data_IF_791522071089
#
_entry.id   IF_791522071089
#
_cell.length_a   1.000
_cell.length_b   1.000
_cell.length_c   1.000
_cell.angle_alpha   90.00
_cell.angle_beta   90.00
_cell.angle_gamma   90.00
#
_symmetry.space_group_name_H-M   'P 1'
#
loop_
_entity.id
_entity.type
_entity.pdbx_description
1 polymer ?
#
# COMPACT_ATOMS: atom_id res chain seq x y z
N UNK A 1 -15.28 1.06 24.12
CA UNK A 1 -15.17 0.20 23.24
C UNK A 1 -14.11 -1.32 23.49
N UNK A 2 -14.71 -2.39 24.04
CA UNK A 2 -13.94 -3.36 24.10
C UNK A 2 -12.65 -3.89 23.33
N UNK A 3 -11.58 -4.37 23.91
CA UNK A 3 -10.12 -4.54 22.80
C UNK A 3 -11.12 -5.66 21.80
N UNK A 4 -11.52 -6.73 22.03
CA UNK A 4 -12.72 -7.67 21.57
C UNK A 4 -13.18 -7.25 20.47
N UNK A 5 -14.40 -5.66 20.46
CA UNK A 5 -14.97 -5.85 19.73
C UNK A 5 -13.79 -4.67 18.81
N UNK A 6 -13.11 -3.61 19.27
CA UNK A 6 -11.93 -3.33 18.43
C UNK A 6 -11.46 -4.11 17.47
N UNK A 7 -10.83 -5.14 17.88
CA UNK A 7 -10.44 -6.11 16.89
C UNK A 7 -10.74 -6.98 15.42
N UNK A 8 -12.31 -6.81 16.18
CA UNK A 8 -13.39 -7.29 15.51
C UNK A 8 -14.02 -6.22 14.04
N UNK A 9 -13.77 -5.33 14.49
CA UNK A 9 -13.77 -4.20 13.99
C UNK A 9 -12.42 -3.88 12.54
N UNK A 10 -11.58 -3.73 13.39
CA UNK A 10 -9.92 -4.04 12.70
C UNK A 10 -10.21 -4.64 11.46
N UNK A 11 -10.50 -6.24 12.18
CA UNK A 11 -10.36 -7.11 11.13
C UNK A 11 -11.19 -7.38 10.34
N UNK A 12 -12.82 -6.59 10.50
CA UNK A 12 -13.93 -6.35 8.85
C UNK A 12 -13.02 -5.66 8.61
N UNK A 13 -12.85 -4.38 8.39
CA UNK A 13 -12.23 -3.37 7.95
C UNK A 13 -11.04 -3.68 6.96
N UNK A 14 -10.25 -4.65 7.71
CA UNK A 14 -8.81 -4.61 6.58
C UNK A 14 -8.93 -5.86 5.85
N UNK A 15 -10.16 -6.71 6.21
CA UNK A 15 -10.41 -8.01 5.48
C UNK A 15 -11.01 -8.28 4.33
N UNK A 16 -12.09 -6.50 4.24
CA UNK A 16 -13.01 -6.40 3.29
C UNK A 16 -12.11 -5.34 2.48
N UNK A 17 -10.95 -4.49 2.64
CA UNK A 17 -10.00 -3.34 1.67
C UNK A 17 -8.97 -4.71 0.89
N UNK A 18 -8.61 -5.99 2.15
CA UNK A 18 -7.30 -6.94 1.38
C UNK A 18 -8.96 -7.70 -0.27
N UNK A 19 -10.37 -8.43 0.16
CA UNK A 19 -11.12 -8.83 -0.54
C UNK A 19 -10.92 -7.54 -1.85
N UNK A 20 -11.47 -6.33 -1.73
CA UNK A 20 -11.23 -5.26 -2.79
C UNK A 20 -10.24 -5.06 -3.47
N UNK A 21 -8.65 -5.14 -2.84
CA UNK A 21 -7.97 -5.32 -3.69
C UNK A 21 -7.69 -6.50 -4.59
N UNK A 22 -7.84 -7.76 -3.77
CA UNK A 22 -7.66 -8.79 -4.88
C UNK A 22 -8.48 -8.63 -6.01
N UNK A 23 -9.91 -8.59 -5.84
CA UNK A 23 -10.54 -8.51 -7.15
C UNK A 23 -10.48 -7.30 -8.47
N UNK A 24 -9.75 -6.29 -7.57
CA UNK A 24 -9.50 -5.34 -8.46
C UNK A 24 -7.76 -5.96 -9.02
N UNK A 25 -7.03 -6.52 -8.44
CA UNK A 25 -5.95 -7.19 -8.95
C UNK A 25 -6.65 -8.16 -9.75
N UNK A 26 -7.18 -8.91 -9.61
CA UNK A 26 -7.72 -10.36 -10.76
C UNK A 26 -8.15 -9.59 -11.96
N UNK A 27 -9.20 -8.52 -11.77
CA UNK A 27 -9.81 -7.67 -12.73
C UNK A 27 -8.61 -7.10 -13.78
N UNK A 28 -7.45 -5.88 -12.83
CA UNK A 28 -6.79 -5.51 -13.60
C UNK A 28 -5.89 -6.68 -14.62
N UNK A 29 -6.18 -7.62 -13.95
CA UNK A 29 -4.49 -8.90 -14.82
C UNK A 29 -5.28 -9.43 -16.13
N UNK A 30 -6.51 -9.61 -15.78
CA UNK A 30 -7.27 -9.63 -16.81
C UNK A 30 -7.31 -9.13 -17.89
N UNK A 31 -7.50 -7.71 -17.79
CA UNK A 31 -7.67 -6.54 -18.63
C UNK A 31 -6.12 -6.11 -19.32
N UNK A 32 -5.00 -6.89 -18.48
CA UNK A 32 -3.68 -6.65 -19.32
C UNK A 32 -3.37 -7.76 -20.04
N UNK A 33 -4.10 -8.74 -20.05
CA UNK A 33 -4.05 -9.85 -20.86
C UNK A 33 -4.65 -9.68 -22.31
N UNK A 34 -5.51 -9.08 -22.20
CA UNK A 34 -6.33 -8.46 -23.12
C UNK A 34 -5.49 -7.35 -24.08
N UNK A 35 -4.52 -6.86 -23.31
CA UNK A 35 -3.92 -5.96 -23.99
C UNK A 35 -4.80 -4.21 -24.06
N UNK A 36 -5.77 -4.22 -23.52
CA UNK A 36 -6.37 -3.28 -23.28
C UNK A 36 -5.30 -1.86 -22.39
N UNK A 37 -5.13 -1.17 -22.37
CA UNK A 37 -4.54 -0.17 -21.49
C UNK A 37 -3.16 -0.78 -20.93
N UNK A 38 -2.09 -1.44 -21.53
CA UNK A 38 -1.05 -1.77 -20.51
C UNK A 38 -0.34 -1.35 -19.71
N UNK A 39 -0.15 -0.08 -19.96
CA UNK A 39 0.52 0.89 -18.66
C UNK A 39 -0.59 0.52 -17.55
N UNK A 40 -1.43 1.61 -17.40
CA UNK A 40 -2.54 1.82 -16.56
C UNK A 40 -2.97 0.65 -15.75
N UNK A 41 -3.15 -0.51 -16.26
CA UNK A 41 -3.37 -1.52 -16.06
C UNK A 41 -2.17 -2.22 -14.59
N UNK A 42 -0.96 -2.50 -15.73
CA UNK A 42 0.33 -2.63 -14.44
C UNK A 42 0.09 -1.86 -13.43
N UNK A 43 -0.42 -0.41 -13.63
CA UNK A 43 -0.24 0.44 -12.25
C UNK A 43 -1.04 -0.20 -11.12
N UNK A 44 -2.16 -0.39 -11.67
CA UNK A 44 -3.25 -0.92 -10.76
C UNK A 44 -2.97 -2.28 -10.20
N UNK A 45 -2.13 -3.29 -10.85
CA UNK A 45 -1.80 -4.05 -10.32
C UNK A 45 -1.02 -3.84 -9.50
N UNK A 46 0.29 -3.02 -9.39
CA UNK A 46 1.33 -2.94 -8.44
C UNK A 46 0.74 -2.05 -7.21
N UNK A 47 -0.18 -1.28 -7.31
CA UNK A 47 -1.42 -0.44 -6.50
C UNK A 47 -1.89 -1.94 -5.79
N UNK A 48 -2.68 -2.37 -6.25
CA UNK A 48 -4.07 -3.52 -5.53
C UNK A 48 -2.93 -4.68 -4.66
N UNK A 49 -1.67 -4.95 -5.38
CA UNK A 49 -0.94 -6.15 -5.09
C UNK A 49 -0.01 -5.28 -3.42
N UNK A 50 0.51 -4.12 -3.41
CA UNK A 50 0.97 -2.84 -2.14
C UNK A 50 -0.16 -3.13 -1.34
N UNK A 51 -1.47 -2.78 -1.61
CA UNK A 51 -2.38 -2.56 -0.70
C UNK A 51 -2.79 -3.68 -0.32
N UNK A 52 -2.97 -5.20 -0.62
CA UNK A 52 -3.42 -6.25 0.09
C UNK A 52 -2.41 -6.56 0.98
N UNK A 53 -0.59 -6.22 0.31
CA UNK A 53 0.24 -6.45 1.24
C UNK A 53 0.06 -6.05 2.65
N UNK A 54 -0.05 -4.38 2.69
CA UNK A 54 -0.16 -3.66 3.45
C UNK A 54 -1.44 -3.87 3.95
N UNK A 55 -2.29 -4.19 3.84
CA UNK A 55 -3.92 -4.62 4.59
C UNK A 55 -3.45 -6.01 5.62
N UNK A 56 -2.85 -6.45 4.76
CA UNK A 56 -2.52 -8.15 5.81
C UNK A 56 -1.57 -8.22 6.27
N UNK A 57 -0.29 -7.25 6.43
CA UNK A 57 0.61 -6.72 7.32
C UNK A 57 -0.18 -6.02 8.42
N UNK A 58 -1.01 -5.38 8.57
CA UNK A 58 -1.67 -4.42 9.75
C UNK A 58 -2.59 -5.48 10.20
N UNK A 59 -3.47 -6.40 9.56
CA UNK A 59 -4.42 -7.53 10.10
C UNK A 59 -3.48 -8.16 11.15
N UNK A 60 -2.47 -8.41 10.96
CA UNK A 60 -1.36 -9.49 11.43
C UNK A 60 -0.71 -8.96 12.64
N UNK A 61 -0.59 -8.05 12.60
CA UNK A 61 -0.71 -7.06 13.87
C UNK A 61 -1.80 -7.28 14.66
N UNK A 62 -2.65 -7.18 14.70
CA UNK A 62 -4.13 -7.17 15.46
C UNK A 62 -4.35 -8.53 15.87
N UNK A 63 -3.57 -9.50 15.02
CA UNK A 63 -3.93 -10.97 15.27
C UNK A 63 -2.74 -11.55 16.60
N UNK A 64 -1.66 -11.24 16.21
CA UNK A 64 -0.47 -11.29 16.80
C UNK A 64 -0.62 -11.77 18.17
N UNK A 65 -0.54 -13.18 18.67
CA UNK A 65 -0.81 -13.48 19.96
C UNK A 65 0.11 -12.55 21.56
N UNK A 66 -0.48 -12.96 22.15
CA UNK A 66 0.34 -11.95 23.78
C UNK A 66 1.73 -12.63 23.66
N UNK A 67 2.01 -13.76 23.09
CA UNK A 67 3.72 -14.26 23.11
C UNK A 67 4.61 -14.15 21.93
N UNK A 68 3.92 -13.33 20.91
CA UNK A 68 4.56 -13.00 19.67
C UNK A 68 6.12 -12.50 20.14
N UNK A 69 7.01 -12.87 19.17
CA UNK A 69 8.76 -12.51 19.62
C UNK A 69 8.62 -11.39 18.98
N UNK A 70 9.49 -10.15 19.76
CA UNK A 70 9.60 -8.76 19.03
C UNK A 70 9.89 -8.93 17.14
N UNK A 71 10.58 -9.57 17.48
CA UNK A 71 10.88 -9.80 15.18
C UNK A 71 9.78 -10.00 14.93
N UNK A 72 8.75 -10.70 15.35
CA UNK A 72 7.63 -11.04 14.36
C UNK A 72 7.35 -9.25 14.30
N UNK A 73 6.99 -8.57 15.22
CA UNK A 73 6.12 -7.67 15.69
C UNK A 73 6.75 -6.55 14.70
N UNK A 74 8.14 -6.55 14.78
CA UNK A 74 9.28 -5.40 14.46
C UNK A 74 8.72 -5.82 12.42
N UNK A 75 9.34 -7.30 12.17
CA UNK A 75 9.12 -7.48 11.01
C UNK A 75 7.19 -7.42 10.07
N UNK A 76 6.27 -7.25 10.64
CA UNK A 76 5.03 -6.88 10.45
C UNK A 76 4.44 -5.61 10.02
N UNK A 77 5.51 -4.31 10.78
CA UNK A 77 5.27 -3.14 10.82
C UNK A 77 6.18 -2.77 10.00
N UNK A 78 7.57 -3.22 9.64
CA UNK A 78 8.31 -3.01 8.43
C UNK A 78 7.61 -3.18 6.92
N UNK A 79 7.13 -4.33 6.52
CA UNK A 79 6.10 -4.68 5.71
C UNK A 79 4.93 -3.99 5.29
N UNK A 80 4.08 -3.49 6.57
CA UNK A 80 2.84 -2.51 6.56
C UNK A 80 3.74 -1.79 6.35
N UNK A 81 4.71 -0.77 6.25
CA UNK A 81 5.51 0.39 5.83
C UNK A 81 6.02 0.39 4.66
N UNK A 82 6.64 -0.52 3.94
CA UNK A 82 7.22 -0.96 2.62
C UNK A 82 5.45 -0.89 1.69
N UNK A 83 4.23 -1.81 2.71
CA UNK A 83 3.47 -1.55 1.79
C UNK A 83 2.83 -0.18 1.63
N UNK A 84 2.73 0.60 2.68
CA UNK A 84 2.10 2.13 2.64
C UNK A 84 2.82 3.35 1.57
N UNK A 85 4.48 2.90 1.47
CA UNK A 85 4.92 3.64 0.30
C UNK A 85 4.63 3.58 -0.51
N UNK A 86 4.80 2.17 -1.07
CA UNK A 86 4.33 1.88 -2.34
C UNK A 86 3.16 1.66 -2.84
N UNK A 87 1.88 1.69 -1.76
CA UNK A 87 0.60 2.29 -2.81
C UNK A 87 0.49 3.83 -2.86
N UNK A 88 1.12 4.40 -1.69
CA UNK A 88 1.64 5.92 -1.97
C UNK A 88 1.95 6.41 -3.25
N UNK A 89 2.89 5.28 -3.69
CA UNK A 89 3.96 5.90 -5.15
C UNK A 89 2.48 5.30 -6.27
N UNK A 90 2.38 4.00 -6.35
CA UNK A 90 1.51 3.85 -7.79
C UNK A 90 0.40 4.50 -7.63
N UNK A 91 -0.09 5.00 -6.47
CA UNK A 91 -1.18 5.54 -6.47
C UNK A 91 -0.91 7.03 -7.37
N UNK A 92 -0.05 7.63 -6.70
CA UNK A 92 0.64 9.28 -7.48
C UNK A 92 1.00 8.74 -8.70
N UNK A 93 2.23 7.69 -8.88
CA UNK A 93 1.71 7.14 -10.76
C UNK A 93 0.50 6.85 -11.34
N UNK A 94 -0.36 6.61 -10.81
CA UNK A 94 -1.88 6.38 -11.57
C UNK A 94 -2.44 7.70 -11.83
N UNK A 95 -2.27 8.55 -10.82
CA UNK A 95 -3.36 9.52 -11.04
C UNK A 95 -2.42 10.42 -12.11
N UNK A 96 -1.13 10.74 -11.85
CA UNK A 96 -0.06 11.40 -13.04
C UNK A 96 -0.60 10.73 -14.03
N UNK A 97 -0.25 9.80 -14.72
CA UNK A 97 -0.85 9.00 -15.68
C UNK A 97 -2.16 9.57 -15.90
N UNK A 98 -2.96 9.36 -15.97
CA UNK A 98 -4.34 9.99 -16.15
C UNK A 98 -4.96 11.42 -16.23
N UNK A 99 -3.98 12.02 -15.34
CA UNK A 99 -4.00 13.15 -15.40
C UNK A 99 -3.34 13.55 -16.97
N UNK A 100 -2.18 13.50 -17.32
CA UNK A 100 -1.55 13.17 -18.50
C UNK A 100 -2.50 12.54 -20.24
N UNK A 101 -3.36 11.64 -19.63
CA UNK A 101 -4.03 11.24 -20.42
C UNK A 101 -5.06 12.67 -20.61
N UNK A 102 -5.83 13.44 -19.60
CA UNK A 102 -6.80 14.10 -19.94
C UNK A 102 -6.16 15.63 -20.43
N UNK A 103 -4.71 16.04 -19.93
CA UNK A 103 -4.40 17.21 -20.37
C UNK A 103 -2.99 16.65 -21.10
N UNK A 104 -3.17 17.02 -22.51
CA UNK A 104 -1.88 16.74 -23.38
C UNK A 104 -0.68 17.80 -23.61
N UNK A 105 -0.92 18.76 -21.96
CA UNK A 105 0.51 19.46 -22.48
C UNK A 105 2.01 19.17 -21.94
N UNK A 106 2.89 19.32 -22.95
CA UNK A 106 4.24 19.39 -22.24
C UNK A 106 4.83 19.70 -21.08
N UNK A 107 4.04 20.87 -20.39
CA UNK A 107 5.02 21.49 -19.32
C UNK A 107 3.91 20.45 -18.08
N UNK A 108 2.77 20.53 -18.25
CA UNK A 108 1.85 19.89 -16.97
C UNK A 108 2.32 18.05 -17.51
N UNK A 109 2.87 17.75 -18.06
CA UNK A 109 3.79 16.43 -18.50
C UNK A 109 5.37 16.09 -17.42
N UNK A 110 5.57 17.41 -17.73
CA UNK A 110 7.29 17.22 -17.04
C UNK A 110 6.49 17.62 -15.34
N UNK A 111 5.94 18.58 -15.29
CA UNK A 111 5.61 19.21 -13.82
C UNK A 111 4.64 17.85 -12.81
N UNK A 112 4.33 16.74 -13.56
CA UNK A 112 4.23 15.70 -13.07
C UNK A 112 4.70 15.01 -12.80
N UNK A 113 6.03 14.45 -13.93
CA UNK A 113 6.94 13.73 -14.10
C UNK A 113 8.00 14.61 -12.43
N UNK A 114 8.28 15.25 -12.55
CA UNK A 114 9.29 15.88 -11.36
C UNK A 114 8.39 15.31 -10.02
N UNK A 115 7.33 15.72 -9.80
CA UNK A 115 6.55 15.76 -8.45
C UNK A 115 6.58 14.27 -7.60
N UNK A 116 6.45 13.07 -8.94
CA UNK A 116 6.52 11.70 -8.95
C UNK A 116 7.82 11.30 -8.15
N UNK A 117 9.07 11.74 -9.09
CA UNK A 117 10.35 11.83 -8.30
C UNK A 117 10.67 12.47 -6.85
N UNK A 118 10.19 13.65 -6.64
CA UNK A 118 10.20 14.09 -5.42
C UNK A 118 9.19 13.18 -4.65
N UNK A 119 8.48 12.62 -4.18
CA UNK A 119 7.55 11.80 -3.68
C UNK A 119 8.37 10.14 -3.87
N UNK A 120 8.73 9.65 -4.53
CA UNK A 120 9.23 8.78 -4.35
C UNK A 120 10.22 8.72 -3.77
N UNK A 121 11.35 9.91 -3.75
CA UNK A 121 12.49 9.48 -2.78
C UNK A 121 11.78 10.09 -1.76
N UNK A 122 11.03 11.23 -1.17
CA UNK A 122 10.94 11.34 0.45
C UNK A 122 10.09 9.86 0.54
N UNK A 123 9.54 9.17 -0.21
CA UNK A 123 8.71 7.82 0.31
C UNK A 123 10.52 6.75 0.54
N UNK A 124 10.81 6.99 -0.12
CA UNK A 124 12.36 6.31 -0.03
C UNK A 124 13.39 6.72 1.47
N UNK A 125 13.16 7.86 1.46
CA UNK A 125 13.74 8.27 3.01
C UNK A 125 13.16 8.29 3.88
N UNK A 126 11.90 8.29 3.98
CA UNK A 126 10.96 7.75 4.68
C UNK A 126 11.23 6.31 5.79
N UNK A 127 11.35 5.37 4.65
CA UNK A 127 11.57 4.04 4.88
C UNK A 127 13.04 4.09 5.50
N UNK A 128 14.28 4.74 5.29
CA UNK A 128 15.23 4.35 5.79
C UNK A 128 15.22 4.52 6.75
N UNK A 129 14.61 6.09 7.30
CA UNK A 129 14.71 6.59 9.11
C UNK A 129 13.55 5.96 9.49
N UNK A 130 12.77 5.77 9.20
CA UNK A 130 11.65 4.84 10.19
C UNK A 130 12.55 3.59 11.10
N UNK A 131 12.40 3.48 12.06
CA UNK A 131 12.40 2.97 13.29
C UNK A 131 11.02 2.40 14.13
N UNK A 132 10.62 1.49 13.77
CA UNK A 132 9.01 0.97 14.30
C UNK A 132 9.90 0.74 15.89
N UNK A 133 8.87 1.37 16.56
CA UNK A 133 8.87 1.30 18.02
C UNK A 133 7.77 0.47 18.38
N UNK A 134 8.34 -0.98 19.05
CA UNK A 134 7.58 -2.09 19.57
C UNK A 134 7.89 -1.71 21.42
N UNK A 135 6.81 -0.92 21.82
CA UNK A 135 6.26 -0.99 23.33
C UNK A 135 6.35 -2.73 23.57
N UNK A 136 7.60 -3.10 24.20
CA UNK A 136 7.48 -4.12 25.08
C UNK A 136 7.29 -3.96 26.43
N UNK A 137 5.76 -4.00 26.68
CA UNK A 137 5.32 -4.67 28.27
C UNK A 137 6.18 -5.37 28.52
N UNK A 138 7.20 -4.92 28.77
CA UNK A 138 7.58 -6.55 30.13
C UNK A 138 7.27 -5.45 31.43
N UNK A 139 6.20 -5.81 31.75
CA UNK A 139 5.71 -6.26 33.06
C UNK A 139 6.42 -7.75 34.01
#
# INVERSE_FOLDING_TARGET
MNFIQLQAYAGFWTGAVVMISLHNMFLSFFLYKTRQTKVSNIIKIIFNSANALRFTAVWGTYMTPKVATLLQCTSLQYIAAIGSVLTRVSLTAFLLWRLKQVHNGKIDSWIGTTLFIIRSGLGIAQLGFQRPSTFSNTA
#
